data_IF_541729921778
#
_entry.id   IF_541729921778
#
_cell.length_a   1.000
_cell.length_b   1.000
_cell.length_c   1.000
_cell.angle_alpha   90.00
_cell.angle_beta   90.00
_cell.angle_gamma   90.00
#
_symmetry.space_group_name_H-M   'P 1'
#
loop_
_entity.id
_entity.type
_entity.pdbx_description
1 polymer ?
#
# COMPACT_ATOMS: atom_id res chain seq x y z
N UNK A 1 -8.04 -27.35 -1.91
CA UNK A 1 -6.79 -26.93 -3.17
C UNK A 1 -6.71 -25.30 -1.64
N UNK A 2 -5.87 -25.78 -1.11
CA UNK A 2 -5.40 -24.72 -0.11
C UNK A 2 -4.94 -23.52 -0.85
N UNK A 3 -5.57 -22.32 -0.73
CA UNK A 3 -5.04 -21.42 -1.41
C UNK A 3 -3.93 -20.55 -0.75
N UNK A 4 -2.71 -21.19 -1.14
CA UNK A 4 -1.31 -20.68 -0.73
C UNK A 4 -1.95 -18.81 -0.59
N UNK A 5 -1.28 -18.51 0.25
CA UNK A 5 -1.86 -17.25 0.51
C UNK A 5 -1.07 -16.42 -0.37
N UNK A 6 -1.11 -16.39 -1.67
CA UNK A 6 -0.24 -15.35 -2.56
C UNK A 6 0.22 -14.12 -1.71
N UNK A 7 1.56 -13.42 -1.82
CA UNK A 7 0.94 -12.07 -1.32
C UNK A 7 0.81 -11.64 -2.41
N UNK A 8 0.03 -10.37 -2.27
CA UNK A 8 -0.80 -9.44 -3.19
C UNK A 8 0.28 -8.58 -3.79
N UNK A 9 0.12 -8.58 -5.20
CA UNK A 9 0.69 -7.69 -6.08
C UNK A 9 0.69 -6.61 -5.65
N UNK A 10 2.06 -5.58 -6.04
CA UNK A 10 1.96 -3.85 -5.70
C UNK A 10 0.68 -3.10 -6.61
N UNK A 11 0.37 -3.63 -7.72
CA UNK A 11 -0.98 -3.28 -8.39
C UNK A 11 -2.10 -3.65 -7.49
N UNK A 12 -2.23 -4.74 -6.63
CA UNK A 12 -3.27 -4.89 -5.91
C UNK A 12 -3.29 -4.33 -4.83
N UNK A 13 -2.07 -3.71 -4.34
CA UNK A 13 -2.13 -2.94 -3.80
C UNK A 13 -2.65 -1.09 -3.75
N UNK A 14 -2.16 -0.65 -4.89
CA UNK A 14 -2.52 0.41 -5.77
C UNK A 14 -4.46 0.24 -5.55
N UNK A 15 -5.04 -0.72 -6.44
CA UNK A 15 -6.42 -0.84 -5.87
C UNK A 15 -7.28 -0.87 -4.88
N UNK A 16 -6.58 -1.24 -3.78
CA UNK A 16 -7.27 -1.13 -2.39
C UNK A 16 -6.87 -0.37 -1.83
N UNK A 17 -5.76 0.42 -1.98
CA UNK A 17 -5.48 2.27 -1.17
C UNK A 17 -6.70 2.76 -2.23
N UNK A 18 -6.50 2.79 -3.98
CA UNK A 18 -7.30 3.77 -4.13
C UNK A 18 -8.84 3.71 -4.06
N UNK A 19 -9.76 2.13 -4.21
CA UNK A 19 -10.97 2.08 -2.97
C UNK A 19 -11.19 2.45 -2.16
N UNK A 20 -10.20 2.42 -1.10
CA UNK A 20 -10.15 3.09 0.47
C UNK A 20 -10.07 4.50 0.72
N UNK A 21 -9.07 4.96 -0.26
CA UNK A 21 -8.88 6.35 -0.75
C UNK A 21 -9.84 7.01 -1.79
N UNK A 22 -10.63 7.25 -2.16
CA UNK A 22 -11.56 7.18 -3.70
C UNK A 22 -11.36 8.80 -4.15
N UNK A 23 -11.17 9.92 -3.30
CA UNK A 23 -10.90 11.05 -3.30
C UNK A 23 -9.46 11.69 -3.74
N UNK A 24 -8.48 10.75 -3.72
CA UNK A 24 -6.73 10.67 -4.07
C UNK A 24 -6.86 10.08 -5.67
N UNK A 25 -6.26 10.62 -6.28
CA UNK A 25 -5.98 10.21 -7.74
C UNK A 25 -5.33 8.81 -8.16
N UNK A 26 -5.29 8.20 -8.36
CA UNK A 26 -4.92 6.41 -8.34
C UNK A 26 -3.09 6.61 -8.96
N UNK A 27 -3.30 7.76 -9.53
CA UNK A 27 -1.70 8.24 -9.90
C UNK A 27 -0.83 8.33 -8.49
N UNK A 28 -1.60 9.32 -7.81
CA UNK A 28 -0.66 9.99 -6.55
C UNK A 28 -0.53 8.71 -5.38
N UNK A 29 -1.48 7.91 -5.59
CA UNK A 29 -1.25 6.37 -4.32
C UNK A 29 -0.18 5.38 -5.21
N UNK A 30 -0.29 5.12 -6.05
CA UNK A 30 1.05 4.58 -7.24
C UNK A 30 2.23 5.00 -7.22
N UNK A 31 2.83 6.30 -7.09
CA UNK A 31 3.95 6.87 -6.58
C UNK A 31 3.86 6.96 -5.26
N UNK A 32 3.33 7.22 -4.00
CA UNK A 32 3.18 6.55 -2.85
C UNK A 32 3.77 4.87 -2.70
N UNK A 33 2.92 4.22 -2.96
CA UNK A 33 3.04 2.88 -3.35
C UNK A 33 4.36 2.77 -4.05
N UNK A 34 4.73 2.77 -4.59
CA UNK A 34 6.26 2.60 -5.36
C UNK A 34 7.45 3.30 -4.88
N UNK A 35 7.09 4.36 -4.06
CA UNK A 35 8.14 4.79 -2.96
C UNK A 35 8.03 4.07 -1.35
N UNK A 36 7.31 3.35 -1.40
CA UNK A 36 6.83 2.94 0.04
C UNK A 36 8.13 1.20 -0.59
N UNK A 37 7.97 0.89 -1.81
CA UNK A 37 8.51 -0.53 -2.55
C UNK A 37 9.31 -0.24 -2.77
N UNK A 38 10.22 0.48 -3.26
CA UNK A 38 11.59 0.89 -3.44
C UNK A 38 12.12 0.94 -2.03
N UNK A 39 11.67 1.76 -1.00
CA UNK A 39 12.35 1.57 0.48
C UNK A 39 12.32 0.35 0.90
N UNK A 40 12.17 -0.79 0.53
CA UNK A 40 11.65 -2.03 0.88
C UNK A 40 12.58 -3.29 0.48
N UNK A 41 12.77 -2.57 -0.76
CA UNK A 41 13.34 -3.46 -2.09
C UNK A 41 14.80 -3.62 -2.28
N UNK A 42 15.37 -3.08 -0.88
CA UNK A 42 17.09 -3.27 -0.65
C UNK A 42 17.22 -4.45 -0.36
N UNK A 43 16.52 -5.49 0.07
CA UNK A 43 16.30 -6.82 0.52
C UNK A 43 16.52 -8.04 -0.41
N UNK A 44 17.33 -8.93 0.17
CA UNK A 44 16.75 -10.24 -0.85
C UNK A 44 15.53 -11.01 -0.58
N UNK A 45 15.00 -10.63 1.05
CA UNK A 45 13.59 -11.70 1.24
C UNK A 45 12.70 -10.53 0.94
N UNK A 46 11.40 -10.74 -0.01
CA UNK A 46 10.48 -9.61 -0.39
C UNK A 46 9.09 -10.44 0.22
N UNK A 47 9.28 -11.10 1.07
CA UNK A 47 8.60 -11.91 1.88
C UNK A 47 7.39 -10.80 2.37
N UNK A 48 6.60 -10.13 2.80
CA UNK A 48 5.37 -9.90 3.53
C UNK A 48 5.66 -8.02 2.85
N UNK A 49 6.43 -7.35 1.76
CA UNK A 49 6.86 -6.58 1.05
C UNK A 49 5.18 -6.02 0.74
N UNK A 50 4.24 -6.65 0.55
CA UNK A 50 3.33 -5.84 -0.26
C UNK A 50 2.46 -5.30 1.21
N UNK A 51 2.22 -6.13 1.84
CA UNK A 51 1.56 -5.81 3.21
C UNK A 51 2.35 -4.14 3.97
N UNK A 52 3.60 -4.43 4.13
CA UNK A 52 4.36 -3.17 5.15
C UNK A 52 4.18 -2.18 3.82
N UNK A 53 4.37 -2.37 2.33
CA UNK A 53 4.06 -1.12 1.84
C UNK A 53 2.59 -0.10 1.49
N UNK A 54 1.42 -1.90 2.00
CA UNK A 54 0.31 -1.26 1.84
C UNK A 54 -0.06 -0.24 3.37
N UNK A 55 0.67 -0.54 4.33
CA UNK A 55 0.59 0.08 5.80
C UNK A 55 1.39 0.92 5.50
N UNK A 56 2.61 1.15 5.06
CA UNK A 56 3.37 3.28 5.20
C UNK A 56 2.68 3.51 4.25
N UNK A 57 2.56 3.39 3.35
CA UNK A 57 1.38 4.32 1.78
C UNK A 57 -0.13 5.09 2.81
N UNK A 58 -0.21 3.73 3.35
CA UNK A 58 -1.79 3.79 4.25
C UNK A 58 -1.68 4.79 5.29
N UNK A 59 -0.54 4.88 5.86
CA UNK A 59 -0.39 5.94 7.15
C UNK A 59 0.24 7.24 6.24
N UNK A 60 1.00 7.55 5.42
CA UNK A 60 1.24 8.65 4.45
C UNK A 60 0.08 9.16 3.88
N UNK A 61 -1.21 8.56 3.10
CA UNK A 61 -2.10 9.22 2.91
C UNK A 61 -3.09 9.72 3.99
N UNK A 62 -3.24 9.24 5.16
CA UNK A 62 -3.73 9.46 5.93
C UNK A 62 -3.28 11.16 6.32
N UNK A 63 -1.73 10.98 6.71
CA UNK A 63 -1.32 12.52 6.95
C UNK A 63 -1.45 13.46 6.14
N UNK A 64 -1.16 13.29 4.76
CA UNK A 64 -1.32 14.01 3.49
C UNK A 64 -2.75 15.13 3.57
N UNK A 65 -3.32 13.61 3.75
CA UNK A 65 -4.79 14.42 3.53
C UNK A 65 -5.97 14.82 4.98
N UNK A 66 -5.16 14.69 5.59
CA UNK A 66 -5.58 14.98 7.64
C UNK A 66 -6.66 14.19 7.42
N UNK A 67 -6.59 13.36 7.34
CA UNK A 67 -7.87 12.19 7.49
C UNK A 67 -7.13 11.20 9.07
N UNK A 68 -7.87 11.65 9.58
CA UNK A 68 -7.99 11.21 11.24
C UNK A 68 -8.21 9.67 11.74
N UNK A 69 -6.93 8.94 11.83
CA UNK A 69 -7.29 7.46 11.91
C UNK A 69 -8.54 7.24 12.69
N UNK A 70 -9.65 7.92 13.20
CA UNK A 70 -10.44 7.43 13.67
C UNK A 70 -11.31 6.41 12.75
N UNK A 71 -11.24 4.81 12.99
CA UNK A 71 -12.07 3.96 12.31
C UNK A 71 -10.76 3.17 12.39
N UNK A 72 -10.67 2.18 12.86
CA UNK A 72 -9.84 1.23 13.20
C UNK A 72 -10.59 0.11 14.74
#
# INVERSE_FOLDING_TARGET
>A
MTDDAKEPSIDQVVDRLAARFPHIPRMHIAGIVGEEFDALNEGRIRTYIPTLVERGARVRLKSEFGISAAGD
#
